data_IF_285907101038
#
_entry.id   IF_285907101038
#
_cell.length_a   1.000
_cell.length_b   1.000
_cell.length_c   1.000
_cell.angle_alpha   90.00
_cell.angle_beta   90.00
_cell.angle_gamma   90.00
#
_symmetry.space_group_name_H-M   'P 1'
#
loop_
_entity.id
_entity.type
_entity.pdbx_description
1 polymer ?
#
# COMPACT_ATOMS: atom_id res chain seq x y z
N UNK A 1 13.99 -26.04 -2.23
CA UNK A 1 13.76 -24.57 -2.58
C UNK A 1 14.94 -24.64 -3.58
N UNK A 2 14.38 -24.25 -5.12
CA UNK A 2 15.19 -23.88 -5.89
C UNK A 2 16.16 -22.55 -5.84
N UNK A 3 17.21 -22.58 -5.87
CA UNK A 3 18.20 -21.59 -6.00
C UNK A 3 17.70 -20.63 -7.11
N UNK A 4 18.01 -19.45 -6.12
CA UNK A 4 17.58 -18.41 -7.14
C UNK A 4 19.01 -18.14 -7.75
N UNK A 5 19.13 -17.97 -8.95
CA UNK A 5 20.44 -17.81 -9.94
C UNK A 5 20.80 -16.34 -10.04
N UNK A 6 21.91 -15.80 -10.22
CA UNK A 6 22.30 -14.23 -10.92
C UNK A 6 21.33 -14.01 -11.97
N UNK A 7 20.99 -14.97 -12.99
CA UNK A 7 20.10 -15.05 -13.92
C UNK A 7 18.73 -14.26 -14.07
N UNK A 8 18.08 -15.18 -12.78
CA UNK A 8 16.65 -14.55 -12.37
C UNK A 8 16.60 -13.89 -12.16
N UNK A 9 17.42 -13.47 -11.05
CA UNK A 9 17.76 -11.67 -10.47
C UNK A 9 17.79 -10.96 -11.50
N UNK A 10 18.52 -11.03 -12.24
CA UNK A 10 18.67 -10.20 -13.70
C UNK A 10 17.53 -10.10 -14.47
N UNK A 11 17.05 -10.95 -14.81
CA UNK A 11 15.93 -11.19 -15.75
C UNK A 11 14.72 -10.45 -14.78
N UNK A 12 14.68 -10.54 -13.57
CA UNK A 12 13.56 -9.94 -12.93
C UNK A 12 13.79 -8.11 -12.57
N UNK A 13 15.03 -7.81 -12.48
CA UNK A 13 15.45 -6.36 -12.39
C UNK A 13 15.19 -5.67 -13.94
N UNK A 14 15.40 -6.78 -14.65
CA UNK A 14 15.17 -5.91 -16.03
C UNK A 14 13.61 -5.77 -16.33
N UNK A 15 13.08 -6.52 -15.85
CA UNK A 15 11.50 -7.12 -16.39
C UNK A 15 10.52 -5.56 -14.93
N UNK A 16 11.39 -5.85 -14.25
CA UNK A 16 10.90 -4.17 -12.94
C UNK A 16 11.09 -2.90 -13.56
N UNK A 17 12.40 -2.70 -14.08
CA UNK A 17 13.13 -1.57 -15.03
C UNK A 17 11.71 -1.07 -15.83
N UNK A 18 11.36 -1.98 -17.11
CA UNK A 18 10.68 -2.23 -17.80
C UNK A 18 8.97 -1.50 -17.72
N UNK A 19 8.72 -2.15 -16.61
CA UNK A 19 7.14 -2.18 -15.95
C UNK A 19 7.59 -0.40 -15.31
N UNK A 20 8.33 -0.24 -14.54
CA UNK A 20 8.64 0.67 -14.43
C UNK A 20 8.71 2.22 -15.24
N UNK A 21 9.24 1.92 -16.64
CA UNK A 21 9.36 3.37 -17.43
C UNK A 21 8.02 2.93 -17.70
N UNK A 22 7.02 2.06 -17.95
CA UNK A 22 5.64 2.03 -18.41
C UNK A 22 4.52 2.78 -17.08
N UNK A 23 4.96 3.12 -16.59
CA UNK A 23 3.95 3.76 -14.85
C UNK A 23 4.54 4.88 -14.91
N UNK A 24 5.95 5.18 -15.29
CA UNK A 24 6.55 6.81 -15.55
C UNK A 24 5.21 7.71 -16.75
N UNK A 25 5.28 6.94 -18.08
CA UNK A 25 4.27 7.47 -18.96
C UNK A 25 3.02 7.68 -18.22
N UNK A 26 2.66 6.29 -17.62
CA UNK A 26 1.26 6.31 -17.15
C UNK A 26 1.20 7.39 -16.27
N UNK A 27 2.27 7.72 -15.14
CA UNK A 27 1.85 9.39 -14.35
C UNK A 27 2.10 10.30 -15.18
N UNK A 28 2.42 10.34 -16.27
CA UNK A 28 2.53 11.51 -17.20
C UNK A 28 1.68 11.68 -17.54
N UNK A 29 0.97 10.83 -18.24
CA UNK A 29 -0.34 11.20 -18.82
C UNK A 29 -1.77 11.53 -17.62
N UNK A 30 -1.55 10.87 -16.62
CA UNK A 30 -2.62 11.48 -15.63
C UNK A 30 -2.30 12.36 -14.60
N UNK A 31 -2.48 13.41 -15.13
CA UNK A 31 -1.60 14.63 -14.39
C UNK A 31 -2.92 15.51 -13.71
N UNK A 32 -3.66 14.96 -13.14
CA UNK A 32 -4.97 15.71 -12.24
C UNK A 32 -4.91 14.81 -11.08
N UNK A 33 -3.66 14.33 -10.52
CA UNK A 33 -3.24 13.75 -9.04
C UNK A 33 -2.57 14.48 -7.95
N UNK A 34 -3.18 14.59 -7.04
CA UNK A 34 -2.37 15.07 -5.67
C UNK A 34 -1.62 14.50 -4.61
N UNK A 35 -1.50 13.35 -5.74
CA UNK A 35 -0.72 12.44 -4.99
C UNK A 35 0.35 11.67 -6.09
N UNK A 36 0.44 12.96 -6.88
CA UNK A 36 1.59 12.56 -7.64
C UNK A 36 2.60 14.06 -7.87
N UNK A 37 4.18 14.08 -7.95
CA UNK A 37 4.62 15.56 -7.96
C UNK A 37 6.03 15.46 -8.77
N UNK A 38 5.97 16.03 -9.73
CA UNK A 38 7.58 15.90 -10.61
C UNK A 38 8.28 17.00 -10.62
N UNK A 39 9.41 16.80 -10.38
CA UNK A 39 10.58 17.77 -10.39
C UNK A 39 11.53 17.53 -11.67
N UNK A 40 12.52 18.60 -11.90
CA UNK A 40 13.38 18.78 -12.78
C UNK A 40 15.03 18.01 -12.00
N UNK A 41 15.24 18.56 -10.26
CA UNK A 41 16.35 17.87 -9.73
C UNK A 41 17.57 17.71 -10.36
N UNK A 42 17.68 18.97 -11.05
CA UNK A 42 18.91 18.87 -12.01
C UNK A 42 20.34 18.03 -11.39
N UNK A 43 20.82 18.47 -10.14
CA UNK A 43 21.91 18.39 -9.56
C UNK A 43 21.46 17.86 -8.02
N UNK A 44 20.97 18.95 -7.61
CA UNK A 44 21.04 19.02 -5.82
C UNK A 44 19.12 18.68 -5.79
N UNK A 45 19.29 18.36 -4.77
CA UNK A 45 17.28 18.71 -4.36
C UNK A 45 17.54 18.60 -2.66
N UNK A 46 16.73 19.85 -2.16
CA UNK A 46 16.84 20.18 -0.42
C UNK A 46 15.81 18.59 0.03
N UNK A 47 16.69 18.13 1.19
CA UNK A 47 16.11 16.90 1.94
C UNK A 47 14.82 17.43 2.64
N UNK A 48 14.64 18.30 3.01
CA UNK A 48 13.55 19.19 4.14
C UNK A 48 12.35 19.02 2.87
N UNK A 49 12.31 19.40 1.85
CA UNK A 49 11.50 19.37 0.62
C UNK A 49 11.17 18.02 0.52
N UNK A 50 12.33 17.13 0.42
CA UNK A 50 11.73 15.91 0.09
C UNK A 50 10.59 15.52 1.02
N UNK A 51 11.29 15.36 2.23
CA UNK A 51 10.46 14.97 3.46
C UNK A 51 9.23 15.44 3.65
N UNK A 52 8.76 17.17 3.38
CA UNK A 52 7.86 17.45 2.95
C UNK A 52 6.75 17.20 1.83
N UNK A 53 7.13 16.96 0.98
CA UNK A 53 6.27 16.02 -0.06
C UNK A 53 5.96 14.47 -0.29
N UNK A 54 7.04 14.26 1.00
CA UNK A 54 6.99 12.84 1.43
C UNK A 54 5.49 12.50 2.07
N UNK A 55 5.24 13.41 3.56
CA UNK A 55 4.60 13.15 3.77
C UNK A 55 2.83 13.99 3.35
N UNK A 56 3.03 15.15 2.68
CA UNK A 56 1.64 15.31 1.82
C UNK A 56 1.55 14.35 0.99
N UNK A 57 2.20 13.85 -0.21
CA UNK A 57 2.04 12.55 -0.91
C UNK A 57 1.46 11.19 -0.17
N UNK A 58 1.61 10.98 1.07
CA UNK A 58 1.45 9.93 1.59
C UNK A 58 0.04 10.55 2.51
N UNK A 59 -0.31 11.41 3.26
CA UNK A 59 -1.21 11.80 3.08
C UNK A 59 -2.68 12.13 2.17
N UNK A 60 -1.84 12.25 1.31
CA UNK A 60 -2.95 12.72 -0.13
C UNK A 60 -3.34 11.10 -0.36
N UNK A 61 -2.56 9.98 -0.32
CA UNK A 61 -2.87 8.62 -0.82
C UNK A 61 -3.69 8.29 0.08
N UNK A 62 -3.26 8.53 1.35
CA UNK A 62 -4.67 8.25 2.46
C UNK A 62 -5.81 8.21 2.24
N UNK A 63 -6.12 10.22 2.02
CA UNK A 63 -7.60 10.29 1.95
C UNK A 63 -8.03 9.63 0.26
N UNK A 64 -7.31 9.32 -0.08
CA UNK A 64 -8.37 9.03 -1.78
C UNK A 64 -7.93 7.20 -1.80
N UNK A 65 -7.83 6.82 -0.77
CA UNK A 65 -7.86 5.48 -0.35
C UNK A 65 -6.73 4.54 -1.51
N UNK A 66 -6.04 5.13 -1.84
CA UNK A 66 -4.84 4.86 -2.55
C UNK A 66 -3.90 4.30 -2.09
N UNK A 67 -2.72 3.10 -2.46
CA UNK A 67 -1.67 2.39 -1.45
C UNK A 67 -0.15 3.24 -1.52
N UNK A 68 -0.44 4.29 -2.15
CA UNK A 68 1.23 5.16 -2.32
C UNK A 68 0.99 6.16 -3.72
N UNK A 69 1.94 6.92 -2.94
CA UNK A 69 1.90 8.07 -3.71
C UNK A 69 2.85 8.18 -4.32
N UNK A 70 3.62 9.37 -5.43
CA UNK A 70 4.71 9.47 -6.13
C UNK A 70 5.46 10.53 -5.96
N UNK A 71 6.59 11.12 -6.14
CA UNK A 71 7.67 11.70 -6.43
C UNK A 71 8.87 11.35 -7.35
N UNK A 72 8.56 12.01 -8.15
CA UNK A 72 9.42 11.94 -9.59
C UNK A 72 10.63 12.64 -9.75
N UNK A 73 11.44 12.88 -10.23
CA UNK A 73 12.79 13.36 -10.61
C UNK A 73 12.87 13.43 -11.92
N UNK A 74 13.52 14.50 -12.55
CA UNK A 74 13.65 14.41 -14.06
C UNK A 74 12.76 14.85 -15.19
N UNK A 75 11.56 14.88 -14.59
CA UNK A 75 10.58 15.54 -15.71
C UNK A 75 9.91 16.60 -15.12
N UNK A 76 9.97 17.70 -16.27
CA UNK A 76 9.45 18.95 -16.39
C UNK A 76 7.89 19.10 -15.72
N UNK A 77 7.57 19.43 -14.73
CA UNK A 77 6.22 19.64 -14.40
C UNK A 77 5.25 20.58 -15.00
N UNK A 78 5.05 21.50 -15.69
CA UNK A 78 5.11 22.34 -16.58
C UNK A 78 4.73 21.23 -17.80
N UNK A 79 5.49 21.13 -18.21
CA UNK A 79 5.54 20.45 -19.69
C UNK A 79 5.10 19.38 -19.66
N UNK A 80 5.12 18.57 -18.12
CA UNK A 80 5.31 16.79 -18.66
C UNK A 80 6.56 16.25 -19.57
N UNK A 81 7.75 16.19 -19.45
CA UNK A 81 8.66 15.77 -20.15
C UNK A 81 9.80 15.49 -19.64
N UNK A 82 10.03 14.40 -20.12
CA UNK A 82 11.28 13.81 -19.08
C UNK A 82 12.50 14.48 -19.53
N UNK A 83 13.17 15.40 -18.96
CA UNK A 83 14.80 16.13 -19.39
C UNK A 83 15.61 15.50 -18.40
N UNK A 84 15.13 14.73 -17.56
CA UNK A 84 16.82 13.85 -16.78
C UNK A 84 17.05 14.38 -15.58
N UNK A 85 17.53 13.66 -14.60
CA UNK A 85 18.28 14.05 -13.33
C UNK A 85 19.56 13.99 -13.06
N UNK A 86 20.28 14.66 -12.53
CA UNK A 86 21.75 14.30 -11.87
C UNK A 86 21.58 13.98 -10.36
N UNK A 87 20.52 14.35 -9.67
CA UNK A 87 20.37 14.01 -8.03
C UNK A 87 20.73 12.80 -8.14
N UNK A 88 21.95 13.03 -6.74
CA UNK A 88 22.39 11.60 -6.14
C UNK A 88 23.43 10.95 -7.02
N UNK A 89 23.27 11.41 -8.52
CA UNK A 89 24.19 10.60 -9.45
C UNK A 89 25.19 9.32 -9.11
N UNK A 90 26.40 10.15 -7.75
CA UNK A 90 27.66 9.77 -7.29
C UNK A 90 27.44 9.66 -5.74
N UNK A 91 26.30 9.64 -5.00
CA UNK A 91 26.12 9.34 -3.65
C UNK A 91 24.74 7.94 -3.43
N UNK A 92 24.80 7.08 -4.02
CA UNK A 92 24.19 6.03 -3.69
C UNK A 92 22.29 6.55 -3.46
N UNK A 93 21.22 5.80 -3.81
CA UNK A 93 19.59 6.44 -3.44
C UNK A 93 19.72 5.42 -2.02
N UNK A 94 20.31 4.54 -1.57
CA UNK A 94 19.93 4.08 -0.82
C UNK A 94 20.06 4.52 0.70
N UNK A 95 21.07 5.59 0.66
CA UNK A 95 21.31 6.39 2.04
C UNK A 95 20.19 7.39 2.67
N UNK A 96 19.26 7.27 1.19
CA UNK A 96 18.07 8.16 1.54
C UNK A 96 16.91 8.28 2.09
N UNK A 97 16.61 6.21 1.75
CA UNK A 97 15.40 5.85 2.80
C UNK A 97 16.06 5.99 4.12
N UNK A 98 16.98 5.86 4.54
CA UNK A 98 17.25 6.04 5.86
C UNK A 98 17.16 7.55 7.07
N UNK A 99 18.14 8.60 6.12
CA UNK A 99 18.22 10.21 5.98
C UNK A 99 16.15 10.43 6.11
N UNK A 100 15.15 10.09 5.50
CA UNK A 100 14.10 10.73 4.92
C UNK A 100 13.14 9.64 6.13
N UNK A 101 13.48 8.41 6.37
CA UNK A 101 12.94 7.47 7.08
C UNK A 101 13.14 8.46 8.87
N UNK A 102 14.52 8.97 9.37
CA UNK A 102 14.74 9.20 10.72
C UNK A 102 13.64 10.46 11.15
N UNK A 103 13.37 11.23 10.03
CA UNK A 103 12.52 12.76 10.37
C UNK A 103 11.05 12.35 10.07
N UNK A 104 10.57 11.37 9.66
CA UNK A 104 9.09 10.43 9.26
C UNK A 104 8.60 10.23 10.90
N UNK A 105 6.98 10.84 10.37
CA UNK A 105 5.81 10.08 12.05
C UNK A 105 6.59 8.66 11.84
N UNK A 106 6.84 8.06 12.83
CA UNK A 106 6.75 6.51 13.08
C UNK A 106 8.13 5.62 12.29
N UNK A 107 9.02 6.57 12.02
CA UNK A 107 9.97 6.06 11.44
C UNK A 107 9.43 5.68 9.99
N UNK A 108 8.87 6.02 9.10
CA UNK A 108 7.80 5.42 7.91
C UNK A 108 9.34 6.00 6.86
N UNK A 109 9.49 5.13 5.59
CA UNK A 109 10.20 5.40 4.85
C UNK A 109 9.87 4.60 3.25
N UNK A 110 10.19 5.66 2.52
CA UNK A 110 10.08 4.86 0.90
C UNK A 110 9.66 3.25 0.62
N UNK A 111 8.08 2.46 0.16
CA UNK A 111 8.36 1.71 -0.21
C UNK A 111 9.81 1.25 -0.70
N UNK A 112 10.08 1.80 -2.29
CA UNK A 112 10.90 2.01 -3.30
C UNK A 112 11.06 3.08 -3.73
N UNK A 113 12.58 3.08 -4.63
CA UNK A 113 13.06 4.29 -4.93
C UNK A 113 13.56 3.78 -5.87
N UNK A 114 13.30 3.90 -7.46
CA UNK A 114 13.53 3.65 -8.81
C UNK A 114 14.43 4.23 -9.45
N UNK A 115 15.66 3.42 -9.99
CA UNK A 115 16.16 4.46 -11.02
C UNK A 115 16.27 4.10 -11.64
N UNK A 116 15.70 4.83 -13.32
CA UNK A 116 15.55 4.27 -14.59
C UNK A 116 15.64 4.90 -15.46
N UNK A 117 16.16 4.66 -16.83
CA UNK A 117 16.59 5.23 -18.08
C UNK A 117 15.99 5.10 -19.09
N UNK A 118 14.42 5.86 -19.35
CA UNK A 118 13.45 6.05 -20.51
C UNK A 118 14.60 6.58 -21.14
N UNK A 119 14.17 6.09 -22.77
CA UNK A 119 14.92 6.70 -24.08
C UNK A 119 13.71 7.11 -24.89
N UNK A 120 14.21 9.02 -24.86
CA UNK A 120 13.79 10.09 -25.46
C UNK A 120 14.56 10.72 -26.33
N UNK A 121 13.55 10.73 -27.38
CA UNK A 121 14.58 11.44 -28.74
C UNK A 121 15.77 10.55 -28.93
N UNK A 122 15.95 9.65 -28.81
CA UNK A 122 17.16 8.71 -28.93
C UNK A 122 18.10 8.59 -27.92
N UNK A 123 18.30 9.20 -26.73
CA UNK A 123 19.14 9.54 -25.81
C UNK A 123 18.42 9.29 -24.45
N UNK A 124 18.98 8.09 -23.83
CA UNK A 124 18.94 7.94 -22.33
C UNK A 124 18.94 9.16 -21.55
N UNK A 125 17.50 9.00 -20.65
CA UNK A 125 17.30 10.08 -19.31
C UNK A 125 16.79 9.76 -18.46
N UNK A 126 18.15 9.94 -17.23
CA UNK A 126 17.76 9.35 -15.91
C UNK A 126 17.25 9.91 -15.35
N UNK A 127 15.99 8.89 -14.57
CA UNK A 127 14.80 9.43 -14.07
C UNK A 127 14.74 8.49 -12.69
N UNK A 128 14.55 9.49 -11.44
CA UNK A 128 14.12 8.77 -10.34
C UNK A 128 12.77 8.83 -9.40
N UNK A 129 12.26 7.85 -8.97
CA UNK A 129 11.02 7.53 -8.69
C UNK A 129 10.96 7.14 -7.58
N UNK A 130 10.01 7.88 -6.55
CA UNK A 130 10.04 7.46 -4.87
C UNK A 130 8.69 7.27 -4.83
N UNK A 131 8.79 5.63 -4.77
CA UNK A 131 7.65 4.91 -4.09
C UNK A 131 7.03 5.30 -2.48
N UNK A 132 6.15 6.51 -2.06
CA UNK A 132 5.42 6.71 -1.18
C UNK A 132 4.56 6.19 -0.51
N UNK A 133 4.26 5.20 1.10
CA UNK A 133 2.97 4.71 1.44
C UNK A 133 2.07 5.69 1.62
N UNK A 134 0.68 5.34 1.15
CA UNK A 134 0.00 5.96 2.23
C UNK A 134 -0.03 5.90 3.66
N UNK A 135 -0.60 6.75 3.90
CA UNK A 135 -0.52 7.39 5.71
C UNK A 135 -1.06 6.13 6.33
N UNK A 136 -0.99 5.75 7.41
CA UNK A 136 -1.49 4.41 8.46
C UNK A 136 -2.41 4.98 8.92
N UNK A 137 -3.48 4.28 8.80
CA UNK A 137 -4.79 4.59 9.04
C UNK A 137 -5.19 5.07 10.38
N UNK A 138 -5.89 5.88 10.47
CA UNK A 138 -5.95 6.73 11.28
C UNK A 138 -4.28 7.15 11.98
N UNK A 139 -3.45 7.76 11.66
CA UNK A 139 -2.35 8.11 12.10
C UNK A 139 -1.72 8.95 10.22
N UNK A 140 -1.88 10.59 10.52
CA UNK A 140 -1.15 11.39 9.36
C UNK A 140 0.07 11.62 9.77
N UNK A 141 0.82 11.49 8.18
CA UNK A 141 2.30 11.15 8.26
C UNK A 141 2.61 12.27 8.47
N UNK A 142 3.92 12.89 9.27
CA UNK A 142 4.32 14.09 9.49
C UNK A 142 5.81 14.11 8.87
N UNK A 143 6.10 14.81 8.51
CA UNK A 143 8.16 14.99 9.01
C UNK A 143 8.56 16.22 9.56
N UNK A 144 9.05 15.97 10.82
CA UNK A 144 9.63 16.90 11.90
C UNK A 144 8.49 17.58 12.83
N UNK A 145 7.49 16.62 12.83
CA UNK A 145 6.21 16.30 13.92
C UNK A 145 5.49 17.68 12.80
N UNK A 146 5.31 17.99 11.82
CA UNK A 146 4.69 19.11 10.73
C UNK A 146 4.13 18.07 9.67
N UNK A 147 2.87 18.25 9.68
CA UNK A 147 2.06 17.20 8.55
C UNK A 147 1.72 18.07 7.59
N UNK A 148 2.09 17.93 6.54
CA UNK A 148 1.85 18.26 5.21
C UNK A 148 1.15 18.20 4.23
N UNK A 149 0.35 18.79 3.38
CA UNK A 149 -0.58 18.51 2.50
C UNK A 149 -0.66 18.42 1.10
N UNK A 150 -1.55 18.67 -0.22
CA UNK A 150 -1.69 18.79 -1.43
C UNK A 150 -2.35 20.08 -1.42
N UNK A 151 -2.44 20.84 -2.03
CA UNK A 151 -3.73 22.07 -2.61
C UNK A 151 -3.60 22.53 -3.90
N UNK A 152 -3.93 21.55 -4.72
CA UNK A 152 -3.59 21.50 -6.34
C UNK A 152 -1.83 21.16 -6.60
N UNK A 153 -1.32 22.40 -6.87
CA UNK A 153 0.38 22.09 -7.39
C UNK A 153 0.57 22.37 -5.94
N UNK A 154 0.47 22.97 -4.85
CA UNK A 154 1.11 23.65 -3.53
C UNK A 154 0.93 22.76 -2.33
N UNK A 155 2.23 22.83 -1.86
CA UNK A 155 2.46 21.78 -0.89
C UNK A 155 2.10 22.92 0.08
N UNK A 156 1.02 22.55 0.98
CA UNK A 156 0.48 22.82 2.25
C UNK A 156 0.77 22.27 3.55
N UNK A 157 0.72 22.97 4.50
CA UNK A 157 0.26 22.12 6.01
C UNK A 157 -0.97 21.71 5.59
N UNK A 158 -1.16 20.16 6.66
CA UNK A 158 -2.06 19.66 6.52
C UNK A 158 -3.37 20.07 7.47
N UNK A 159 -4.41 20.30 6.39
CA UNK A 159 -5.68 21.13 7.29
C UNK A 159 -6.55 20.11 8.10
N UNK A 160 -7.10 21.03 9.23
CA UNK A 160 -7.78 20.05 10.19
C UNK A 160 -8.72 19.24 9.93
N UNK A 161 -9.30 19.60 8.65
CA UNK A 161 -10.73 19.11 7.74
C UNK A 161 -9.61 17.85 7.65
N UNK A 162 -8.64 17.74 6.81
CA UNK A 162 -8.11 16.71 5.92
C UNK A 162 -7.24 15.66 7.46
N UNK A 163 -7.14 16.02 8.22
CA UNK A 163 -6.11 15.80 9.26
C UNK A 163 -7.53 14.59 10.46
N UNK A 164 -8.96 15.22 10.72
CA UNK A 164 -9.79 14.40 11.21
C UNK A 164 -9.98 13.48 10.29
N UNK A 165 -10.59 13.83 8.81
CA UNK A 165 -10.60 12.81 8.42
C UNK A 165 -9.78 11.39 8.16
N UNK A 166 -8.41 11.43 8.56
CA UNK A 166 -7.53 9.90 8.34
C UNK A 166 -7.57 9.76 9.78
N UNK A 167 -7.99 10.79 11.24
CA UNK A 167 -7.83 10.12 12.65
C UNK A 167 -9.25 9.34 12.93
N UNK A 168 -10.73 9.86 11.42
CA UNK A 168 -11.67 9.44 11.73
C UNK A 168 -11.48 7.74 11.29
N UNK A 169 -11.02 7.28 10.72
CA UNK A 169 -10.78 6.34 9.92
C UNK A 169 -10.57 5.21 11.06
N UNK A 170 -11.60 4.59 10.83
CA UNK A 170 -11.36 2.91 11.51
C UNK A 170 -10.77 1.80 11.15
N UNK A 171 -9.58 1.39 11.73
CA UNK A 171 -8.97 0.82 12.29
C UNK A 171 -9.49 -0.61 11.56
N UNK A 172 -9.30 -1.36 10.28
CA UNK A 172 -10.76 -2.59 10.40
C UNK A 172 -9.66 -3.38 10.82
N UNK A 173 -10.30 -3.99 12.18
CA UNK A 173 -9.56 -5.41 12.87
C UNK A 173 -9.14 -6.22 11.62
N UNK A 174 -7.75 -6.53 12.05
CA UNK A 174 -7.35 -7.58 11.12
C UNK A 174 -7.78 -8.68 10.86
N UNK A 175 -8.57 -9.42 11.72
CA UNK A 175 -9.74 -10.23 12.07
C UNK A 175 -10.80 -9.97 10.95
N UNK A 176 -11.31 -9.14 10.74
CA UNK A 176 -12.51 -8.90 10.12
C UNK A 176 -11.59 -8.45 8.58
N UNK A 177 -10.90 -8.06 8.01
CA UNK A 177 -10.10 -8.31 6.85
C UNK A 177 -11.04 -9.52 6.48
N UNK A 178 -11.13 -9.08 4.35
CA UNK A 178 -11.04 -10.05 3.99
C UNK A 178 -10.02 -10.84 3.20
N UNK A 179 -9.67 -11.83 2.78
CA UNK A 179 -8.87 -12.84 2.47
C UNK A 179 -8.92 -12.76 0.38
N UNK A 180 -8.01 -12.04 -0.15
CA UNK A 180 -8.46 -11.84 -1.55
C UNK A 180 -8.80 -13.60 -2.04
N UNK A 181 -9.87 -13.55 -3.17
CA UNK A 181 -9.88 -14.95 -3.77
C UNK A 181 -10.18 -15.90 -2.75
N UNK A 182 -10.31 -16.12 -1.45
CA UNK A 182 -10.59 -16.83 -0.65
C UNK A 182 -12.26 -17.17 -0.98
N UNK A 183 -12.80 -18.16 -0.99
CA UNK A 183 -13.98 -18.73 -0.65
C UNK A 183 -14.37 -19.69 0.31
N UNK A 184 -15.73 -20.11 0.19
CA UNK A 184 -16.02 -21.20 1.25
C UNK A 184 -15.27 -22.39 1.33
N UNK A 185 -14.57 -22.83 -0.06
CA UNK A 185 -14.31 -24.01 -0.24
C UNK A 185 -12.50 -24.32 0.76
N UNK A 186 -12.37 -23.13 0.74
CA UNK A 186 -11.04 -22.78 1.54
C UNK A 186 -10.85 -23.19 2.80
N UNK A 187 -12.44 -23.54 3.26
CA UNK A 187 -12.77 -24.01 4.79
C UNK A 187 -12.56 -25.33 5.01
N UNK A 188 -12.26 -25.58 6.32
CA UNK A 188 -12.58 -27.05 6.64
C UNK A 188 -13.83 -26.96 7.13
N UNK A 189 -14.45 -28.17 6.85
CA UNK A 189 -15.82 -28.46 7.02
C UNK A 189 -15.70 -29.41 8.39
N UNK A 190 -14.90 -30.13 8.47
CA UNK A 190 -14.42 -30.58 9.98
C UNK A 190 -14.65 -29.65 11.02
N UNK A 191 -13.76 -28.40 11.04
CA UNK A 191 -13.40 -27.64 11.56
C UNK A 191 -14.96 -26.54 11.89
N UNK A 192 -15.78 -26.40 10.58
CA UNK A 192 -16.80 -25.59 10.68
C UNK A 192 -17.58 -26.74 11.82
N UNK A 193 -17.89 -27.65 11.92
CA UNK A 193 -18.60 -28.89 12.29
C UNK A 193 -18.57 -28.63 14.33
N UNK A 194 -16.83 -28.73 14.45
CA UNK A 194 -16.51 -28.91 15.71
C UNK A 194 -16.48 -27.43 16.15
N UNK A 195 -16.34 -26.13 15.15
CA UNK A 195 -16.62 -24.89 15.89
C UNK A 195 -18.77 -24.63 16.14
N UNK A 196 -19.80 -25.56 15.09
CA UNK A 196 -20.98 -25.29 15.50
C UNK A 196 -21.45 -26.15 16.88
N UNK A 197 -20.46 -27.25 17.21
CA UNK A 197 -20.86 -27.70 18.54
C UNK A 197 -19.80 -27.00 19.81
N UNK A 198 -19.07 -26.31 19.73
CA UNK A 198 -18.93 -25.56 20.84
C UNK A 198 -19.37 -24.07 21.07
N UNK A 199 -19.77 -23.99 19.71
CA UNK A 199 -20.46 -22.34 20.17
C UNK A 199 -22.05 -22.88 20.75
N UNK A 200 -22.79 -24.34 20.41
CA UNK A 200 -23.91 -24.73 21.22
C UNK A 200 -23.52 -24.88 22.92
N UNK A 201 -22.51 -25.80 22.75
CA UNK A 201 -22.04 -25.42 24.30
C UNK A 201 -21.59 -24.54 24.85
N UNK A 202 -21.46 -23.48 24.31
CA UNK A 202 -21.39 -21.99 25.31
C UNK A 202 -22.27 -21.34 25.06
N UNK A 203 -23.12 -21.41 24.54
CA UNK A 203 -24.86 -20.73 24.67
C UNK A 203 -25.78 -21.70 25.60
N UNK A 204 -25.38 -22.03 26.07
CA UNK A 204 -26.13 -23.39 26.82
C UNK A 204 -27.50 -23.41 26.78
N UNK A 205 -27.97 -22.79 25.49
CA UNK A 205 -29.87 -22.67 25.30
C UNK A 205 -29.73 -23.76 24.42
N UNK A 206 -31.49 -24.11 24.96
CA UNK A 206 -32.01 -25.34 23.18
C UNK A 206 -32.81 -24.71 22.46
N UNK A 207 -33.11 -23.31 22.29
CA UNK A 207 -33.63 -22.83 21.32
C UNK A 207 -32.36 -22.56 20.23
N UNK A 208 -31.17 -21.66 21.05
CA UNK A 208 -30.39 -21.50 20.25
C UNK A 208 -29.53 -23.08 19.24
N UNK A 209 -29.05 -23.76 20.23
CA UNK A 209 -29.04 -24.93 19.45
C UNK A 209 -29.37 -25.53 18.48
N UNK A 210 -31.23 -25.39 18.49
CA UNK A 210 -32.15 -26.06 17.34
C UNK A 210 -31.88 -24.75 16.44
N UNK A 211 -31.59 -23.78 16.54
CA UNK A 211 -31.58 -23.14 15.59
C UNK A 211 -30.46 -22.95 14.85
N UNK A 212 -29.32 -23.50 15.41
CA UNK A 212 -27.74 -23.60 14.67
C UNK A 212 -28.14 -25.03 13.75
N UNK A 213 -28.43 -26.31 14.42
CA UNK A 213 -29.06 -27.35 13.48
C UNK A 213 -29.36 -26.53 12.35
N UNK A 214 -30.55 -25.93 11.98
CA UNK A 214 -31.03 -25.75 10.76
C UNK A 214 -30.13 -24.90 9.82
N UNK A 215 -29.09 -24.16 10.60
CA UNK A 215 -28.98 -23.24 9.49
C UNK A 215 -27.37 -24.30 8.72
N UNK A 216 -27.21 -24.02 7.13
CA UNK A 216 -26.30 -23.97 6.08
C UNK A 216 -25.25 -23.68 7.15
N UNK A 217 -23.74 -24.40 6.46
CA UNK A 217 -22.48 -23.83 7.40
C UNK A 217 -22.27 -22.58 6.76
N UNK A 218 -22.34 -21.78 5.45
CA UNK A 218 -22.00 -19.92 5.15
C UNK A 218 -23.54 -19.51 5.99
N UNK A 219 -24.78 -19.78 6.26
CA UNK A 219 -24.94 -19.06 6.84
C UNK A 219 -24.61 -18.97 8.03
N UNK A 220 -24.16 -20.20 8.73
CA UNK A 220 -23.93 -20.32 10.34
C UNK A 220 -22.23 -19.09 10.60
N UNK A 221 -21.54 -19.06 9.44
CA UNK A 221 -20.69 -18.15 9.32
C UNK A 221 -20.80 -16.87 9.07
N UNK A 222 -21.98 -16.39 7.85
CA UNK A 222 -22.18 -15.21 7.92
C UNK A 222 -22.97 -14.32 9.46
N UNK A 223 -23.85 -15.42 10.36
CA UNK A 223 -24.41 -14.32 11.63
C UNK A 223 -23.40 -14.62 12.51
N UNK A 224 -22.17 -15.10 12.53
CA UNK A 224 -20.33 -15.12 13.41
C UNK A 224 -19.92 -14.44 12.82
N UNK A 225 -20.15 -13.43 11.33
CA UNK A 225 -19.38 -12.33 10.57
C UNK A 225 -17.98 -12.89 10.48
N UNK A 226 -17.79 -14.52 10.15
CA UNK A 226 -16.90 -15.04 9.77
C UNK A 226 -16.66 -15.61 8.49
N UNK A 227 -17.96 -15.22 7.66
CA UNK A 227 -18.15 -14.86 5.91
C UNK A 227 -19.39 -13.26 5.83
N UNK A 228 -18.93 -12.37 5.35
CA UNK A 228 -19.73 -11.50 5.25
C UNK A 228 -19.78 -11.42 3.17
N UNK A 229 -21.17 -11.76 3.05
CA UNK A 229 -21.38 -11.27 1.44
C UNK A 229 -20.73 -12.39 0.85
N UNK A 230 -20.23 -13.67 1.07
CA UNK A 230 -19.76 -14.60 0.48
C UNK A 230 -17.70 -14.52 0.68
N UNK A 231 -17.67 -13.69 1.09
CA UNK A 231 -16.43 -13.25 0.67
C UNK A 231 -15.47 -13.77 2.74
N UNK A 232 -14.80 -14.59 2.57
CA UNK A 232 -13.93 -14.95 3.92
C UNK A 232 -13.21 -14.15 4.57
N UNK A 233 -13.07 -14.43 5.98
CA UNK A 233 -12.72 -13.33 6.72
C UNK A 233 -11.10 -13.91 6.96
N UNK A 234 -9.96 -13.40 7.64
CA UNK A 234 -8.85 -13.61 8.28
C UNK A 234 -9.37 -14.33 9.57
N UNK A 235 -10.10 -13.80 10.21
CA UNK A 235 -10.72 -14.97 11.80
C UNK A 235 -11.19 -16.00 11.06
N UNK A 236 -12.07 -16.43 10.08
CA UNK A 236 -12.50 -17.37 9.34
C UNK A 236 -11.46 -18.46 8.67
N UNK A 237 -10.43 -17.69 8.36
CA UNK A 237 -9.03 -18.78 7.51
C UNK A 237 -8.35 -19.18 8.87
N UNK A 238 -8.08 -18.15 9.73
CA UNK A 238 -7.13 -18.71 10.72
C UNK A 238 -7.64 -20.05 11.69
N UNK A 239 -9.22 -19.81 11.86
CA UNK A 239 -9.52 -20.52 12.39
C UNK A 239 -10.56 -21.81 12.55
N UNK A 240 -10.90 -21.47 10.78
CA UNK A 240 -11.60 -22.78 10.07
C UNK A 240 -10.76 -22.78 8.70
N UNK A 241 -9.90 -22.62 8.37
CA UNK A 241 -8.68 -22.83 6.86
C UNK A 241 -8.59 -23.92 7.10
N UNK A 242 -8.64 -24.40 5.71
CA UNK A 242 -7.89 -26.05 5.27
C UNK A 242 -6.28 -25.50 5.08
N UNK A 243 -5.86 -26.43 5.83
CA UNK A 243 -4.28 -26.40 6.29
C UNK A 243 -3.52 -27.13 4.24
N UNK A 244 -4.61 -27.61 3.25
CA UNK A 244 -4.21 -27.88 2.07
C UNK A 244 -4.30 -26.62 1.19
N UNK A 245 -4.06 -25.33 2.16
CA UNK A 245 -3.93 -23.82 1.22
C UNK A 245 -3.24 -23.09 2.07
N UNK A 246 -1.94 -23.28 2.56
CA UNK A 246 -1.48 -22.73 3.17
C UNK A 246 -0.73 -20.96 2.80
N UNK A 247 -0.70 -21.59 0.86
CA UNK A 247 -0.18 -20.15 0.16
C UNK A 247 -0.96 -19.01 0.46
N UNK A 248 -2.13 -19.01 1.01
CA UNK A 248 -2.98 -17.68 1.07
C UNK A 248 -2.78 -16.72 2.08
N UNK A 249 -1.99 -17.21 3.05
CA UNK A 249 -1.27 -16.33 4.03
C UNK A 249 -0.21 -15.49 3.52
#
# INVERSE_FOLDING_TARGET
MAEVTDRDIMSFNKSKKEEMILTLYGLIDNWENEVIEFKEAEKDYDRDKIGRYFSALSNEANLRGLQYGWLVFGVNNKERKIVGTGYRNSKGLDTLKHEIGAGMTGGMSFIDIYEIFPVVDGVEKRVVMFQIPAAVTAIPTGWHNQEYARDGESLVPLSEEKRERIRRQVRLDWSKRFIPNATMEHLDKAAISIAREKYKQKMDDLHISAEVDKMSDEEFLERRKLVINGRVTNAAMLLLGNSAYDYLF
#
